data_IF_555729574254
#
_entry.id   IF_555729574254
#
_cell.length_a   1.000
_cell.length_b   1.000
_cell.length_c   1.000
_cell.angle_alpha   90.00
_cell.angle_beta   90.00
_cell.angle_gamma   90.00
#
_symmetry.space_group_name_H-M   'P 1'
#
loop_
_entity.id
_entity.type
_entity.pdbx_description
1 polymer ?
#
# COMPACT_ATOMS: atom_id res chain seq x y z
N UNK A 1 -9.65 1.75 39.30
CA UNK A 1 -8.86 1.61 37.97
C UNK A 1 -7.42 2.32 37.26
N UNK A 2 -6.54 2.07 36.95
CA UNK A 2 -5.83 2.93 36.18
C UNK A 2 -6.46 3.15 34.83
N UNK A 3 -6.06 4.54 34.21
CA UNK A 3 -6.79 5.20 33.05
C UNK A 3 -5.27 4.88 32.53
N UNK A 4 -5.67 4.13 31.82
CA UNK A 4 -4.18 4.33 30.46
C UNK A 4 -4.86 5.04 29.49
N UNK A 5 -3.52 6.00 30.02
CA UNK A 5 -3.01 7.05 29.07
C UNK A 5 -3.34 6.66 27.77
N UNK A 6 -3.90 6.93 26.58
CA UNK A 6 -3.14 6.83 25.41
C UNK A 6 -2.37 7.44 24.65
N UNK A 7 -1.39 6.26 24.54
CA UNK A 7 -0.11 7.25 24.10
C UNK A 7 -0.05 7.86 23.09
N UNK A 8 0.19 8.87 22.90
CA UNK A 8 0.07 10.33 21.95
C UNK A 8 0.82 9.88 20.83
N UNK A 9 1.92 9.18 20.84
CA UNK A 9 2.68 8.39 19.56
C UNK A 9 1.85 7.30 19.35
N UNK A 10 0.79 6.28 20.03
CA UNK A 10 0.11 5.15 19.18
C UNK A 10 -0.59 6.36 18.34
N UNK A 11 -2.02 7.53 19.17
CA UNK A 11 -2.67 8.16 18.05
C UNK A 11 -2.04 8.72 16.89
N UNK A 12 -0.93 9.52 16.85
CA UNK A 12 -0.56 9.69 15.67
C UNK A 12 -0.11 8.48 14.76
N UNK A 13 0.46 7.63 14.96
CA UNK A 13 0.89 5.89 14.10
C UNK A 13 -0.45 5.81 13.78
N UNK A 14 -1.57 5.26 14.64
CA UNK A 14 -2.77 5.00 13.81
C UNK A 14 -3.39 6.27 12.92
N UNK A 15 -3.18 7.11 13.05
CA UNK A 15 -3.97 8.90 12.17
C UNK A 15 -2.97 8.81 11.01
N UNK A 16 -1.69 8.16 11.10
CA UNK A 16 -1.19 8.00 9.64
C UNK A 16 -1.64 6.40 8.95
N UNK A 17 -1.82 5.78 9.72
CA UNK A 17 -2.57 4.07 8.92
C UNK A 17 -3.88 4.84 8.46
N UNK A 18 -4.61 5.46 9.25
CA UNK A 18 -6.03 5.75 8.61
C UNK A 18 -5.83 6.93 7.06
N UNK A 19 -4.87 7.78 7.16
CA UNK A 19 -4.52 9.02 6.05
C UNK A 19 -3.56 7.36 5.14
N UNK A 20 -2.90 6.20 4.91
CA UNK A 20 -2.19 5.62 4.35
C UNK A 20 -3.26 5.11 3.42
N UNK A 21 -4.34 4.31 4.36
CA UNK A 21 -5.65 3.98 3.78
C UNK A 21 -6.60 4.84 3.20
N UNK A 22 -6.32 5.83 3.48
CA UNK A 22 -7.14 6.96 2.08
C UNK A 22 -6.51 7.22 1.16
N UNK A 23 -5.43 7.45 1.36
CA UNK A 23 -4.64 7.76 -0.49
C UNK A 23 -4.49 6.59 -1.08
N UNK A 24 -4.54 5.46 -0.55
CA UNK A 24 -4.77 4.50 -1.49
C UNK A 24 -5.94 4.38 -1.95
N UNK A 25 -7.29 4.55 -1.27
CA UNK A 25 -8.43 4.26 -1.59
C UNK A 25 -8.66 5.85 -2.88
N UNK A 26 -8.19 6.82 -2.65
CA UNK A 26 -8.13 7.87 -3.29
C UNK A 26 -7.46 7.78 -4.71
N UNK A 27 -6.00 7.57 -4.57
CA UNK A 27 -5.17 6.96 -5.75
C UNK A 27 -6.18 5.65 -6.23
N UNK A 28 -6.49 4.71 -6.04
CA UNK A 28 -7.54 3.55 -6.91
C UNK A 28 -8.32 3.94 -7.70
N UNK A 29 -8.80 4.97 -6.50
CA UNK A 29 -10.53 5.46 -7.26
C UNK A 29 -9.99 6.81 -8.89
N UNK A 30 -8.67 7.42 -8.42
CA UNK A 30 -8.42 8.39 -9.60
C UNK A 30 -8.20 7.63 -10.71
N UNK A 31 -7.08 6.61 -10.59
CA UNK A 31 -6.49 6.16 -11.58
C UNK A 31 -7.31 5.37 -12.77
N UNK A 32 -8.26 5.16 -12.84
CA UNK A 32 -9.35 5.01 -14.17
C UNK A 32 -9.35 6.04 -15.09
N UNK A 33 -9.31 7.49 -14.41
CA UNK A 33 -9.60 8.51 -14.80
C UNK A 33 -8.68 9.56 -15.81
N UNK A 34 -7.38 9.23 -14.72
CA UNK A 34 -6.63 9.39 -14.98
C UNK A 34 -5.00 9.09 -15.71
N UNK A 35 -5.30 7.63 -15.93
CA UNK A 35 -4.74 6.82 -16.55
C UNK A 35 -3.37 7.02 -18.02
N UNK A 36 -4.35 7.75 -19.17
CA UNK A 36 -4.20 8.28 -20.28
C UNK A 36 -3.35 9.76 -19.95
N UNK A 37 -3.34 10.17 -18.99
CA UNK A 37 -3.10 11.76 -18.85
C UNK A 37 -1.53 12.00 -19.27
N UNK A 38 -1.33 12.83 -19.65
CA UNK A 38 0.01 13.37 -20.16
C UNK A 38 1.00 13.22 -18.59
N UNK A 39 0.86 13.63 -17.78
CA UNK A 39 1.79 13.28 -16.43
C UNK A 39 2.22 11.30 -16.40
N UNK A 40 1.52 10.76 -17.15
CA UNK A 40 1.75 9.21 -17.22
C UNK A 40 3.04 8.71 -18.19
N UNK A 41 3.07 10.30 -19.39
CA UNK A 41 4.18 9.58 -20.51
C UNK A 41 5.31 9.09 -20.54
N UNK A 42 5.76 9.59 -19.41
CA UNK A 42 7.08 8.88 -19.26
C UNK A 42 7.07 7.50 -18.69
N UNK A 43 6.14 7.70 -17.76
CA UNK A 43 5.95 6.03 -17.12
C UNK A 43 5.40 4.89 -18.04
N UNK A 44 4.59 5.51 -18.93
CA UNK A 44 4.29 4.57 -20.01
C UNK A 44 5.58 4.24 -21.31
N UNK A 45 6.44 5.53 -21.65
CA UNK A 45 7.27 4.96 -22.28
C UNK A 45 8.43 4.79 -21.84
N UNK A 46 8.62 4.76 -20.46
CA UNK A 46 9.49 3.56 -19.90
C UNK A 46 9.48 2.15 -19.88
N UNK A 47 8.02 1.90 -19.67
CA UNK A 47 7.48 0.15 -20.10
C UNK A 47 7.28 0.22 -21.21
N UNK A 48 7.16 0.86 -22.09
CA UNK A 48 7.40 0.75 -23.94
C UNK A 48 9.05 0.61 -23.92
N UNK A 49 9.78 0.87 -23.32
CA UNK A 49 11.34 0.98 -23.97
C UNK A 49 11.57 -0.25 -23.20
N UNK A 50 11.02 -0.83 -21.92
CA UNK A 50 11.66 -1.72 -21.12
C UNK A 50 11.26 -3.60 -22.16
N UNK A 51 9.95 -2.99 -22.79
CA UNK A 51 9.56 -4.54 -23.18
C UNK A 51 9.87 -4.83 -24.36
N UNK A 52 10.05 -3.85 -25.66
CA UNK A 52 10.32 -3.54 -27.01
C UNK A 52 11.46 -2.60 -27.25
N UNK A 53 12.71 -3.27 -27.86
CA UNK A 53 13.76 -2.90 -28.44
C UNK A 53 13.67 -1.75 -29.46
N UNK A 54 12.38 -1.65 -30.07
CA UNK A 54 12.43 -0.59 -30.92
C UNK A 54 10.93 -0.07 -30.59
N UNK A 55 10.09 0.57 -32.01
CA UNK A 55 8.88 0.74 -31.83
C UNK A 55 7.75 0.19 -30.97
N UNK A 56 7.30 0.31 -29.77
CA UNK A 56 6.00 -0.30 -29.25
C UNK A 56 4.81 -0.81 -30.40
N UNK A 57 4.01 -1.64 -30.08
CA UNK A 57 2.90 -1.95 -31.33
C UNK A 57 2.28 -1.03 -30.98
N UNK A 58 1.24 -0.33 -31.76
CA UNK A 58 -0.23 0.49 -31.60
C UNK A 58 -0.62 0.69 -30.07
N UNK A 59 -1.37 -0.80 -30.34
CA UNK A 59 -1.92 -0.69 -28.71
C UNK A 59 -1.10 -0.78 -27.70
N UNK A 60 0.13 -0.89 -27.63
CA UNK A 60 0.60 -1.39 -26.00
C UNK A 60 0.65 -0.12 -24.96
N UNK A 61 0.08 1.22 -25.84
CA UNK A 61 -0.15 2.27 -25.00
C UNK A 61 -1.56 1.87 -24.09
N UNK A 62 -3.09 1.33 -24.93
CA UNK A 62 -4.08 1.55 -24.92
C UNK A 62 -4.06 0.37 -23.81
N UNK A 63 -3.10 -0.54 -23.57
CA UNK A 63 -3.45 -1.89 -22.73
C UNK A 63 -2.77 -1.04 -21.74
N UNK A 64 -2.02 -0.48 -21.77
CA UNK A 64 -0.97 -0.28 -20.26
C UNK A 64 -2.19 0.55 -19.46
N UNK A 65 -2.97 1.59 -20.14
CA UNK A 65 -3.43 2.51 -19.79
C UNK A 65 -4.51 1.45 -19.22
N UNK A 66 -5.56 0.36 -20.15
CA UNK A 66 -6.18 -0.71 -19.32
C UNK A 66 -5.92 -1.06 -17.80
N UNK A 67 -4.84 -1.44 -18.20
CA UNK A 67 -4.02 -2.61 -17.13
C UNK A 67 -4.06 -1.03 -15.57
N UNK A 68 -3.49 -0.03 -15.70
CA UNK A 68 -3.64 1.10 -14.96
C UNK A 68 -4.98 1.02 -14.38
N UNK A 69 -5.96 0.94 -15.54
CA UNK A 69 -7.44 1.43 -14.35
C UNK A 69 -8.14 0.18 -13.80
N UNK A 70 -7.50 -0.74 -14.41
CA UNK A 70 -8.18 -1.86 -13.46
C UNK A 70 -7.07 -1.76 -12.15
N UNK A 71 -5.84 -2.08 -12.21
CA UNK A 71 -5.38 -2.42 -11.01
C UNK A 71 -6.11 -0.90 -10.15
N UNK A 72 -6.27 0.14 -10.38
CA UNK A 72 -6.99 1.37 -9.37
C UNK A 72 -7.88 0.38 -8.57
N UNK A 73 -9.12 0.02 -9.43
CA UNK A 73 -10.09 -0.77 -8.91
C UNK A 73 -9.64 -1.76 -7.87
N UNK A 74 -8.83 -2.74 -7.94
CA UNK A 74 -8.12 -3.41 -7.04
C UNK A 74 -7.50 -2.44 -6.06
N UNK A 75 -6.60 -1.51 -6.01
CA UNK A 75 -5.99 -0.78 -5.16
C UNK A 75 -6.96 -0.28 -3.80
N UNK A 76 -8.52 0.54 -4.69
CA UNK A 76 -9.12 0.59 -4.27
C UNK A 76 -9.80 -0.17 -3.36
N UNK A 77 -9.99 -1.75 -4.19
CA UNK A 77 -10.96 -2.56 -2.83
C UNK A 77 -9.71 -2.51 -1.48
N UNK A 78 -8.67 -3.10 -2.04
CA UNK A 78 -7.53 -3.57 -0.82
C UNK A 78 -7.60 -2.16 0.64
N UNK A 79 -7.93 -1.34 -0.35
CA UNK A 79 -7.96 -0.05 0.86
C UNK A 79 -8.88 0.02 1.59
N UNK A 80 -10.17 -0.31 1.49
CA UNK A 80 -11.21 -0.45 2.45
C UNK A 80 -11.05 -1.98 3.20
N UNK A 81 -10.52 -3.19 3.14
CA UNK A 81 -9.76 -4.04 3.93
C UNK A 81 -8.84 -3.38 4.96
N UNK A 82 -7.87 -2.22 4.54
CA UNK A 82 -7.13 -1.92 5.17
C UNK A 82 -7.76 -0.88 6.50
N UNK A 83 -8.25 -0.13 5.52
CA UNK A 83 -9.16 0.58 6.78
C UNK A 83 -10.28 -0.43 7.48
N UNK A 84 -11.25 -1.19 7.06
CA UNK A 84 -11.03 -2.17 8.23
C UNK A 84 -10.43 -3.06 9.43
N UNK A 85 -9.25 -3.31 8.70
CA UNK A 85 -8.14 -4.10 9.72
C UNK A 85 -7.71 -2.67 10.45
N UNK A 86 -7.15 -1.66 9.75
CA UNK A 86 -6.99 -0.78 11.01
C UNK A 86 -7.80 -0.30 11.78
N UNK A 87 -9.12 -0.28 11.63
CA UNK A 87 -10.41 0.38 12.50
C UNK A 87 -10.36 -1.12 13.90
N UNK A 88 -10.22 -2.42 13.37
CA UNK A 88 -10.08 -3.09 14.26
C UNK A 88 -8.83 -2.86 15.15
N UNK A 89 -7.86 -3.14 14.44
CA UNK A 89 -6.20 -2.87 15.50
C UNK A 89 -6.85 -1.68 16.40
N UNK A 90 -7.20 -0.59 15.84
CA UNK A 90 -7.39 0.66 16.86
C UNK A 90 -8.43 0.82 17.76
N UNK A 91 -9.53 0.24 17.60
CA UNK A 91 -10.93 0.15 18.71
C UNK A 91 -10.42 -0.80 19.57
N UNK A 92 -10.16 -2.55 18.92
CA UNK A 92 -9.77 -3.55 19.93
C UNK A 92 -8.31 -3.40 20.50
N UNK A 93 -7.47 -2.32 19.88
CA UNK A 93 -6.28 -2.81 20.06
C UNK A 93 -5.93 -4.32 19.55
N UNK A 94 -6.53 -4.61 19.17
CA UNK A 94 -5.73 -6.11 17.97
C UNK A 94 -4.76 -5.75 17.49
N UNK A 95 -3.78 -6.64 18.33
CA UNK A 95 -2.12 -6.96 17.89
C UNK A 95 -2.60 -7.91 15.97
N UNK A 96 -3.15 -8.52 16.12
CA UNK A 96 -3.06 -9.60 15.03
C UNK A 96 -3.48 -8.76 13.73
N UNK A 97 -4.36 -7.35 13.72
CA UNK A 97 -5.04 -7.03 12.74
C UNK A 97 -3.73 -5.82 11.93
N UNK A 98 -2.83 -5.52 12.77
CA UNK A 98 -1.44 -5.19 12.04
C UNK A 98 -0.71 -5.65 12.01
N UNK A 99 -0.59 -7.29 12.63
CA UNK A 99 0.03 -8.34 12.12
C UNK A 99 -0.46 -9.25 10.68
N UNK A 100 -1.52 -8.82 10.41
CA UNK A 100 -2.68 -8.83 8.86
C UNK A 100 -2.12 -8.07 7.81
N UNK A 101 -1.85 -6.70 8.25
CA UNK A 101 -1.64 -5.52 7.54
C UNK A 101 -0.34 -6.44 6.93
N UNK A 102 0.63 -5.98 7.82
CA UNK A 102 1.70 -6.52 8.01
C UNK A 102 2.19 -7.55 6.62
N UNK A 103 1.74 -8.89 7.22
CA UNK A 103 1.85 -9.93 6.20
C UNK A 103 1.46 -9.96 4.56
N UNK A 104 -0.09 -9.02 4.59
CA UNK A 104 -0.18 -8.15 3.25
C UNK A 104 0.78 -7.60 2.49
N UNK A 105 1.69 -6.91 3.18
CA UNK A 105 3.04 -6.17 2.72
C UNK A 105 4.00 -6.73 2.00
N UNK A 106 4.44 -8.12 2.85
CA UNK A 106 5.44 -9.02 3.00
C UNK A 106 5.14 -9.70 2.10
N UNK A 107 4.42 -10.12 1.66
CA UNK A 107 3.91 -10.81 0.55
C UNK A 107 3.67 -10.52 -0.71
N UNK A 108 3.12 -8.85 -0.79
CA UNK A 108 2.88 -8.82 -2.08
C UNK A 108 3.94 -8.14 -2.59
N UNK A 109 4.83 -7.39 -1.62
CA UNK A 109 5.78 -5.93 -2.30
C UNK A 109 6.73 -7.18 -2.75
N UNK A 110 7.63 -8.07 -2.31
CA UNK A 110 8.48 -8.53 -3.13
C UNK A 110 8.45 -9.54 -4.22
N UNK A 111 7.04 -9.70 -3.84
CA UNK A 111 6.85 -10.63 -5.76
C UNK A 111 6.49 -9.14 -6.83
N UNK A 112 5.91 -8.03 -6.46
CA UNK A 112 5.90 -7.24 -7.59
C UNK A 112 6.95 -6.57 -7.47
N UNK A 113 7.71 -5.91 -7.06
CA UNK A 113 8.81 -5.81 -7.06
C UNK A 113 10.16 -6.60 -7.82
N UNK A 114 10.45 -7.85 -7.36
CA UNK A 114 10.93 -8.71 -8.35
C UNK A 114 10.70 -8.99 -9.72
N UNK A 115 9.16 -9.07 -10.15
CA UNK A 115 8.99 -8.81 -11.57
C UNK A 115 9.28 -7.68 -12.18
N UNK A 116 8.52 -6.86 -11.59
CA UNK A 116 9.24 -5.29 -12.17
C UNK A 116 10.70 -5.23 -12.55
N UNK A 117 12.01 -5.90 -11.76
CA UNK A 117 12.99 -5.54 -11.55
C UNK A 117 13.15 -6.36 -13.03
N UNK A 118 12.64 -7.96 -12.78
CA UNK A 118 13.47 -8.52 -14.35
C UNK A 118 12.88 -7.69 -15.51
N UNK A 119 12.15 -7.02 -15.75
CA UNK A 119 11.58 -6.28 -16.51
C UNK A 119 12.18 -4.72 -16.44
N UNK A 120 13.19 -4.45 -15.73
CA UNK A 120 14.04 -3.03 -15.66
C UNK A 120 12.64 -2.14 -15.56
N UNK A 121 11.17 -2.40 -14.64
CA UNK A 121 10.85 -1.14 -14.76
C UNK A 121 10.97 -0.68 -12.96
N UNK A 122 11.63 0.28 -12.56
CA UNK A 122 12.48 0.69 -11.77
C UNK A 122 11.09 1.49 -11.30
N UNK A 123 10.22 1.96 -12.18
CA UNK A 123 9.35 2.90 -10.81
C UNK A 123 8.29 2.40 -9.88
N UNK A 124 8.06 1.03 -10.27
CA UNK A 124 7.38 0.37 -9.65
C UNK A 124 7.91 -0.23 -8.28
N UNK A 125 9.38 -0.56 -8.76
CA UNK A 125 9.89 -0.75 -7.04
C UNK A 125 10.36 0.35 -6.24
N UNK A 126 10.58 1.50 -6.70
CA UNK A 126 10.73 2.93 -6.06
C UNK A 126 9.04 2.95 -5.20
N UNK A 127 7.89 3.07 -6.20
CA UNK A 127 6.64 2.79 -5.43
C UNK A 127 6.27 2.04 -4.20
N UNK A 128 7.01 0.62 -4.47
CA UNK A 128 6.85 0.06 -3.85
C UNK A 128 7.58 -0.34 -2.07
N UNK A 129 8.64 0.28 -2.50
CA UNK A 129 9.86 0.79 -1.73
C UNK A 129 9.51 1.76 -0.81
N UNK A 130 8.48 2.58 -1.45
CA UNK A 130 8.30 3.88 -0.81
C UNK A 130 6.99 3.77 0.28
N UNK A 131 5.91 2.35 -0.50
CA UNK A 131 4.94 2.25 0.81
C UNK A 131 5.45 1.61 1.74
N UNK A 132 6.39 0.16 1.96
CA UNK A 132 6.95 -0.27 2.42
C UNK A 132 7.50 0.57 3.99
N UNK A 133 8.44 1.30 2.83
CA UNK A 133 9.48 2.59 4.21
C UNK A 133 7.90 3.17 5.12
N UNK A 134 6.82 3.43 4.47
CA UNK A 134 6.08 4.35 5.15
C UNK A 134 5.20 3.47 5.87
N UNK A 135 4.56 2.67 5.84
CA UNK A 135 3.45 1.72 6.62
C UNK A 135 4.45 0.69 7.08
N UNK A 136 5.52 -0.12 7.30
CA UNK A 136 6.06 -1.42 7.69
C UNK A 136 6.78 -0.71 8.65
N UNK A 137 7.42 0.57 9.44
CA UNK A 137 7.79 0.81 10.90
C UNK A 137 6.83 1.00 11.43
N UNK A 138 5.69 1.65 11.30
CA UNK A 138 4.65 1.92 12.35
C UNK A 138 3.54 0.88 12.02
N UNK A 139 3.27 0.24 11.69
CA UNK A 139 2.88 -0.96 11.64
C UNK A 139 3.54 -2.02 12.68
N UNK A 140 4.72 -2.37 12.53
CA UNK A 140 5.44 -3.30 13.73
C UNK A 140 5.77 -2.13 14.64
N UNK A 141 5.76 -1.48 15.00
CA UNK A 141 5.77 -0.72 15.66
C UNK A 141 4.13 -0.65 16.91
N UNK A 142 2.85 -0.55 15.96
CA UNK A 142 1.92 -0.87 16.66
C UNK A 142 1.40 -2.30 17.17
N UNK A 143 1.93 -3.26 15.84
CA UNK A 143 2.06 -4.81 16.39
C UNK A 143 2.68 -4.66 17.93
N UNK A 144 4.00 -4.39 18.17
CA UNK A 144 4.51 -4.60 19.31
C UNK A 144 4.08 -4.02 20.33
N UNK A 145 3.39 -2.81 20.04
CA UNK A 145 2.59 -1.98 21.43
C UNK A 145 1.23 -2.67 21.80
N UNK A 146 0.60 -2.98 21.22
CA UNK A 146 -0.40 -3.59 21.06
C UNK A 146 -0.24 -5.12 22.09
N UNK A 147 0.42 -5.90 21.20
CA UNK A 147 0.68 -7.12 21.78
C UNK A 147 1.06 -7.13 23.39
N UNK A 148 2.06 -6.17 23.92
CA UNK A 148 2.74 -6.18 25.02
C UNK A 148 0.99 -5.77 25.82
N UNK A 149 0.15 -4.59 25.69
CA UNK A 149 -0.87 -4.33 26.13
C UNK A 149 -1.84 -6.13 26.45
N UNK A 150 -1.80 -6.51 25.52
CA UNK A 150 -3.32 -7.61 25.69
C UNK A 150 -2.41 -8.38 26.55
N UNK A 151 -1.26 -8.75 27.03
CA UNK A 151 -0.39 -9.69 27.83
C UNK A 151 -0.75 -9.24 29.30
N UNK A 152 -0.48 -8.01 29.41
CA UNK A 152 -0.54 -7.00 30.57
C UNK A 152 -2.45 -7.37 31.26
N UNK A 153 -3.14 -7.65 30.24
CA UNK A 153 -5.09 -7.72 30.37
C UNK A 153 -5.13 -8.87 30.93
N UNK A 154 -4.50 -9.79 30.51
CA UNK A 154 -4.83 -11.83 30.04
C UNK A 154 -3.63 -11.97 31.83
N UNK A 155 -2.59 -11.33 31.92
CA UNK A 155 -1.81 -11.56 33.34
C UNK A 155 -2.52 -10.94 34.93
#
# INVERSE_FOLDING_TARGET
MPKTSISTTRTWVVRWMYAAALVHFLVGALLPWVANFALFNSYHQGIETAFWSGLAPVPARAQQVWWLALFGATVQCLSLWMWALIRIGDTQKNSSAWGWLIAGLVIWAPQDMLISLQAQVWPHVWADGFALASMLPPLVWLYRHDRTTEKTKHA
#
